data_IF_779847687346
#
_entry.id   IF_779847687346
#
_cell.length_a   1.000
_cell.length_b   1.000
_cell.length_c   1.000
_cell.angle_alpha   90.00
_cell.angle_beta   90.00
_cell.angle_gamma   90.00
#
_symmetry.space_group_name_H-M   'P 1'
#
loop_
_entity.id
_entity.type
_entity.pdbx_description
1 polymer ?
#
# COMPACT_ATOMS: atom_id res chain seq x y z
N UNK A 1 -8.82 18.16 -14.86
CA UNK A 1 -9.28 18.10 -13.28
C UNK A 1 -8.09 17.70 -12.54
N UNK A 2 -7.88 19.04 -11.33
CA UNK A 2 -7.13 19.10 -10.74
C UNK A 2 -7.13 17.83 -9.52
N UNK A 3 -6.35 17.09 -8.83
CA UNK A 3 -6.07 15.71 -7.97
C UNK A 3 -5.03 16.13 -7.06
N UNK A 4 -5.25 16.21 -5.82
CA UNK A 4 -3.88 16.56 -4.80
C UNK A 4 -3.78 15.18 -4.12
N UNK A 5 -2.37 15.04 -4.37
CA UNK A 5 -1.89 14.38 -3.39
C UNK A 5 -1.42 14.75 -2.19
N UNK A 6 -1.80 14.07 -1.38
CA UNK A 6 -1.36 14.62 0.54
C UNK A 6 -0.73 13.12 1.14
N UNK A 7 -0.49 13.82 2.25
CA UNK A 7 0.52 12.81 3.07
C UNK A 7 -0.02 13.34 4.31
N UNK A 8 -0.82 12.20 5.16
CA UNK A 8 -2.14 12.99 6.24
C UNK A 8 -3.21 14.13 5.75
N UNK A 9 -2.22 14.88 6.92
CA UNK A 9 -3.27 16.20 6.40
C UNK A 9 -2.34 17.14 5.60
N UNK A 10 -1.46 16.61 4.99
CA UNK A 10 -0.25 18.21 4.61
C UNK A 10 -0.21 17.53 2.72
N UNK A 11 -0.44 18.84 2.00
CA UNK A 11 -0.35 18.75 1.05
C UNK A 11 0.86 18.37 0.23
N UNK A 12 1.35 17.49 -0.46
CA UNK A 12 2.69 16.98 -1.24
C UNK A 12 2.84 18.21 -2.50
N UNK A 13 1.69 17.37 -3.04
CA UNK A 13 1.72 17.96 -4.86
C UNK A 13 0.36 17.93 -4.98
N UNK A 14 0.20 18.78 -6.47
CA UNK A 14 -1.37 18.76 -7.14
C UNK A 14 -0.88 18.59 -8.64
N UNK A 15 -1.70 17.85 -8.93
CA UNK A 15 -1.02 17.76 -10.51
C UNK A 15 -2.34 18.04 -11.52
N UNK A 16 -2.71 18.88 -12.56
CA UNK A 16 -3.74 18.71 -13.98
C UNK A 16 -3.88 17.37 -14.01
N UNK A 17 -4.32 16.17 -14.25
CA UNK A 17 -4.32 15.47 -15.02
C UNK A 17 -4.49 15.50 -16.57
N UNK A 18 -5.49 16.65 -16.79
CA UNK A 18 -5.49 17.03 -18.12
C UNK A 18 -4.54 17.78 -18.89
N UNK A 19 -3.97 18.67 -18.46
CA UNK A 19 -2.52 19.72 -18.92
C UNK A 19 -1.66 18.48 -18.27
N UNK A 20 -1.35 18.11 -17.49
CA UNK A 20 0.27 17.40 -17.11
C UNK A 20 1.05 18.35 -16.29
N UNK A 21 0.70 19.36 -15.29
CA UNK A 21 0.85 20.61 -15.24
C UNK A 21 0.94 20.19 -13.52
N UNK A 22 1.79 20.46 -12.77
CA UNK A 22 1.70 19.96 -11.65
C UNK A 22 2.79 21.06 -10.54
N UNK A 23 1.98 21.52 -9.40
CA UNK A 23 2.50 22.19 -8.17
C UNK A 23 2.96 21.56 -7.24
N UNK A 24 4.37 21.27 -7.02
CA UNK A 24 4.89 20.70 -5.69
C UNK A 24 4.73 21.76 -4.43
N UNK A 25 4.32 21.40 -3.24
CA UNK A 25 3.85 22.13 -1.94
C UNK A 25 4.81 22.06 -1.07
N UNK A 26 5.28 20.71 -0.65
CA UNK A 26 6.39 20.14 -0.16
C UNK A 26 6.98 18.74 -1.01
N UNK A 27 8.27 19.20 -1.28
CA UNK A 27 8.89 18.23 -1.57
C UNK A 27 10.09 17.61 -1.34
N UNK A 28 9.97 17.60 0.46
CA UNK A 28 10.42 16.35 1.74
C UNK A 28 9.41 15.41 1.45
N UNK A 29 7.88 15.79 1.30
CA UNK A 29 7.03 14.62 1.77
C UNK A 29 6.77 13.84 -0.04
N UNK A 30 7.64 14.11 -0.71
CA UNK A 30 7.09 13.64 -2.25
C UNK A 30 7.46 11.84 -1.88
N UNK A 31 6.50 10.84 -2.34
CA UNK A 31 7.26 9.76 -2.11
C UNK A 31 8.21 9.07 -2.96
N UNK A 32 8.81 8.01 -2.31
CA UNK A 32 10.02 7.86 -2.81
C UNK A 32 10.44 7.14 -4.34
N UNK A 33 9.01 6.53 -5.24
CA UNK A 33 8.65 5.57 -6.33
C UNK A 33 8.18 7.33 -6.71
N UNK A 34 7.87 8.27 -6.72
CA UNK A 34 7.13 9.04 -7.52
C UNK A 34 8.16 10.63 -7.88
N UNK A 35 8.52 10.53 -8.82
CA UNK A 35 8.97 11.53 -9.83
C UNK A 35 8.82 12.25 -10.79
N UNK A 36 8.27 13.74 -10.53
CA UNK A 36 7.58 14.64 -10.98
C UNK A 36 8.50 15.67 -11.63
N UNK A 37 7.85 16.32 -12.47
CA UNK A 37 8.93 17.54 -12.75
C UNK A 37 8.03 18.89 -12.69
N UNK A 38 8.91 20.20 -12.72
CA UNK A 38 8.25 21.30 -12.29
C UNK A 38 6.81 21.72 -13.45
N UNK A 39 6.33 22.63 -12.70
CA UNK A 39 5.91 23.36 -13.63
C UNK A 39 5.86 24.24 -14.76
N UNK A 40 5.28 24.14 -15.69
CA UNK A 40 5.77 24.75 -16.93
C UNK A 40 6.80 24.20 -18.18
N UNK A 41 6.93 22.60 -17.47
CA UNK A 41 7.75 21.85 -18.17
C UNK A 41 7.22 21.77 -19.75
N UNK A 42 7.98 21.53 -20.35
CA UNK A 42 7.68 20.98 -21.72
C UNK A 42 6.25 20.11 -21.97
N UNK A 43 5.61 20.02 -23.41
CA UNK A 43 4.82 18.65 -23.65
C UNK A 43 5.20 17.38 -22.62
N UNK A 44 6.65 17.32 -23.60
CA UNK A 44 7.10 15.54 -23.15
C UNK A 44 7.07 15.93 -21.47
N UNK A 45 7.38 16.45 -20.95
CA UNK A 45 7.71 16.77 -19.21
C UNK A 45 6.07 16.52 -18.66
N UNK A 46 5.29 17.33 -19.47
CA UNK A 46 3.99 17.48 -18.67
C UNK A 46 3.58 15.91 -19.69
N UNK A 47 3.47 15.18 -19.89
CA UNK A 47 3.00 13.43 -20.63
C UNK A 47 3.47 12.79 -19.11
N UNK A 48 4.85 13.22 -19.23
CA UNK A 48 6.14 12.23 -18.05
C UNK A 48 5.15 12.20 -16.76
N UNK A 49 4.81 13.36 -16.46
CA UNK A 49 3.74 13.99 -15.12
C UNK A 49 3.06 12.96 -15.07
N UNK A 50 1.99 13.22 -16.16
CA UNK A 50 0.69 12.55 -15.84
C UNK A 50 0.82 11.11 -15.80
N UNK A 51 2.22 10.36 -16.57
CA UNK A 51 2.47 8.71 -16.53
C UNK A 51 2.99 7.92 -15.25
N UNK A 52 3.84 9.27 -14.75
CA UNK A 52 4.18 8.83 -13.38
C UNK A 52 3.45 9.06 -12.35
N UNK A 53 2.42 9.81 -12.01
CA UNK A 53 1.40 9.75 -11.30
C UNK A 53 0.54 8.72 -11.68
N UNK A 54 0.09 8.44 -12.82
CA UNK A 54 -0.33 7.16 -12.85
C UNK A 54 -0.26 5.71 -12.63
N UNK A 55 1.05 5.55 -13.03
CA UNK A 55 1.70 4.24 -12.52
C UNK A 55 1.81 4.04 -11.06
N UNK A 56 2.17 5.53 -10.63
CA UNK A 56 2.09 5.90 -9.03
C UNK A 56 0.87 5.06 -7.85
N UNK A 57 -0.37 5.67 -8.82
CA UNK A 57 -1.61 5.38 -8.44
C UNK A 57 -1.76 3.72 -8.45
N UNK A 58 -1.49 3.01 -9.83
CA UNK A 58 -1.48 1.86 -10.16
C UNK A 58 -0.68 1.04 -9.59
N UNK A 59 -0.20 1.11 -9.11
CA UNK A 59 1.33 0.41 -8.09
C UNK A 59 0.05 -0.03 -6.84
N UNK A 60 -1.07 0.48 -6.17
CA UNK A 60 -1.59 0.48 -5.23
C UNK A 60 -3.03 -0.82 -5.69
N UNK A 61 -2.81 -0.76 -6.86
CA UNK A 61 -3.81 -1.59 -7.39
C UNK A 61 -3.22 -3.23 -7.11
N UNK A 62 -4.01 -4.47 -6.75
CA UNK A 62 -3.24 -5.97 -6.60
C UNK A 62 -2.95 -6.39 -8.16
N UNK A 63 -2.07 -7.11 -8.33
CA UNK A 63 -1.78 -7.51 -9.75
C UNK A 63 -2.58 -8.78 -10.07
N UNK A 64 -3.28 -8.97 -11.41
CA UNK A 64 -3.97 -10.10 -11.45
C UNK A 64 -3.26 -11.67 -11.21
N UNK A 65 -2.04 -11.77 -10.88
CA UNK A 65 -1.69 -12.64 -10.42
C UNK A 65 -1.68 -13.60 -9.26
N UNK A 66 -2.17 -12.07 -8.54
CA UNK A 66 -2.19 -12.61 -6.84
C UNK A 66 -3.48 -13.34 -6.86
N UNK A 67 -3.39 -14.50 -5.87
CA UNK A 67 -4.10 -15.63 -5.49
C UNK A 67 -5.69 -14.35 -5.29
N UNK A 68 -6.91 -15.38 -6.30
CA UNK A 68 -8.35 -14.58 -6.25
C UNK A 68 -8.81 -13.14 -6.82
N UNK A 69 -7.33 -12.26 -7.03
CA UNK A 69 -7.88 -11.17 -7.89
C UNK A 69 -8.31 -10.59 -9.33
N UNK A 70 -9.04 -12.10 -9.99
CA UNK A 70 -9.41 -11.99 -10.78
C UNK A 70 -11.57 -11.89 -10.31
N UNK A 71 -11.77 -12.44 -9.11
CA UNK A 71 -12.74 -12.63 -7.92
C UNK A 71 -12.73 -11.56 -7.81
N UNK A 72 -11.87 -10.79 -7.03
CA UNK A 72 -11.98 -9.44 -6.16
C UNK A 72 -12.36 -8.71 -7.31
N UNK A 73 -11.92 -8.38 -8.15
CA UNK A 73 -12.06 -7.66 -9.66
C UNK A 73 -13.69 -7.58 -9.72
N UNK A 74 -13.96 -8.98 -10.28
CA UNK A 74 -15.28 -9.06 -10.24
C UNK A 74 -16.39 -8.94 -9.17
N UNK A 75 -16.04 -9.33 -8.07
CA UNK A 75 -17.18 -9.11 -7.28
C UNK A 75 -17.47 -7.57 -6.65
N UNK A 76 -16.43 -6.47 -7.23
CA UNK A 76 -16.28 -5.24 -6.68
C UNK A 76 -16.59 -4.88 -8.25
N UNK A 77 -17.26 -5.43 -9.38
CA UNK A 77 -17.19 -4.96 -10.66
C UNK A 77 -16.45 -4.11 -11.05
N UNK A 78 -15.09 -4.50 -10.99
CA UNK A 78 -14.03 -3.62 -11.39
C UNK A 78 -13.55 -3.85 -12.83
N UNK A 79 -13.00 -3.72 -13.56
CA UNK A 79 -12.02 -4.36 -14.88
C UNK A 79 -11.34 -5.03 -14.85
N UNK A 80 -10.78 -6.39 -14.83
CA UNK A 80 -9.44 -6.82 -14.97
C UNK A 80 -8.41 -6.51 -15.67
N UNK A 81 -8.51 -5.44 -16.57
CA UNK A 81 -7.64 -4.90 -17.21
C UNK A 81 -6.11 -4.45 -16.00
N UNK A 82 -4.79 -4.89 -16.64
CA UNK A 82 -3.51 -4.72 -16.39
C UNK A 82 -3.46 -3.15 -16.65
N UNK A 83 -3.50 -2.68 -17.48
CA UNK A 83 -3.11 -1.14 -17.77
C UNK A 83 -3.14 -0.51 -16.98
N UNK A 84 -1.85 0.99 -16.96
CA UNK A 84 -1.57 1.48 -15.74
C UNK A 84 -2.59 1.98 -15.35
N UNK A 85 -3.41 2.96 -16.75
CA UNK A 85 -4.63 3.97 -16.79
C UNK A 85 -6.07 3.24 -15.74
N UNK A 86 -6.25 2.28 -16.08
CA UNK A 86 -6.99 1.22 -15.67
C UNK A 86 -6.98 1.04 -13.85
N UNK A 87 -5.66 0.60 -13.76
CA UNK A 87 -5.41 0.43 -12.22
C UNK A 87 -5.66 1.93 -11.48
N UNK A 88 -5.03 2.77 -12.54
CA UNK A 88 -5.18 4.11 -11.77
C UNK A 88 -6.02 4.44 -11.39
N UNK A 89 -7.10 4.57 -12.46
CA UNK A 89 -8.52 4.80 -12.22
C UNK A 89 -9.32 3.80 -11.22
N UNK A 90 -8.70 2.59 -11.07
CA UNK A 90 -9.32 1.62 -9.64
C UNK A 90 -8.79 2.54 -8.44
N UNK A 91 -7.43 2.47 -8.51
CA UNK A 91 -6.79 3.35 -7.36
C UNK A 91 -7.51 4.66 -6.79
N UNK A 92 -7.68 5.56 -7.76
CA UNK A 92 -8.20 6.60 -7.63
C UNK A 92 -9.86 6.55 -7.16
N UNK A 93 -10.48 5.71 -7.53
CA UNK A 93 -11.36 5.63 -6.98
C UNK A 93 -11.61 5.45 -5.32
N UNK A 94 -10.98 4.65 -4.76
CA UNK A 94 -10.48 4.64 -3.40
C UNK A 94 -9.45 5.55 -2.75
N UNK A 95 -9.58 6.85 -3.55
CA UNK A 95 -8.48 7.81 -3.31
C UNK A 95 -7.17 7.14 -2.95
N UNK A 96 -6.22 6.28 -3.44
CA UNK A 96 -5.23 5.60 -3.12
C UNK A 96 -4.80 5.70 -1.87
N UNK A 97 -5.64 4.87 -0.99
CA UNK A 97 -5.82 4.62 0.31
C UNK A 97 -4.65 3.64 0.28
N UNK A 98 -4.39 2.85 1.36
CA UNK A 98 -3.42 1.72 1.67
C UNK A 98 -3.00 1.68 3.54
N UNK A 99 -3.02 0.50 3.80
CA UNK A 99 -2.73 -0.13 4.53
C UNK A 99 -0.89 0.08 4.98
N UNK A 100 -0.47 0.50 3.68
CA UNK A 100 1.59 0.50 3.77
C UNK A 100 1.79 2.07 4.18
N UNK A 101 1.16 3.02 4.20
CA UNK A 101 1.50 4.22 3.51
C UNK A 101 0.48 4.70 4.48
N UNK A 102 0.63 6.73 4.73
CA UNK A 102 -0.36 7.79 4.83
C UNK A 102 -0.76 8.30 3.85
N UNK A 103 -0.50 7.90 2.56
CA UNK A 103 -0.48 8.65 1.28
C UNK A 103 -1.82 8.47 0.97
N UNK A 104 -2.58 10.02 0.38
CA UNK A 104 -3.94 9.37 -0.67
C UNK A 104 -4.23 10.71 -1.53
N UNK A 105 -5.42 10.59 -1.93
CA UNK A 105 -5.84 11.52 -3.20
C UNK A 105 -6.62 11.97 -3.25
N UNK A 106 -7.73 13.38 -3.58
CA UNK A 106 -8.26 13.97 -3.64
C UNK A 106 -8.89 14.63 -4.68
N UNK A 107 -9.94 15.37 -5.20
CA UNK A 107 -9.76 15.89 -6.14
C UNK A 107 -9.43 17.50 -5.40
N UNK A 108 -9.26 18.53 -5.96
CA UNK A 108 -9.17 20.04 -5.08
C UNK A 108 -10.59 20.38 -4.07
N UNK A 109 -11.16 20.25 -5.00
CA UNK A 109 -12.90 20.55 -4.56
C UNK A 109 -13.49 19.88 -3.31
N UNK A 110 -12.75 19.04 -3.05
CA UNK A 110 -13.51 17.90 -1.85
C UNK A 110 -12.89 18.42 -0.67
N UNK A 111 -13.85 18.28 0.69
CA UNK A 111 -13.89 19.04 1.54
C UNK A 111 -13.37 17.48 2.74
N UNK A 112 -13.00 16.90 1.97
CA UNK A 112 -12.71 15.63 3.10
C UNK A 112 -10.89 15.48 3.59
N UNK A 113 -11.06 15.33 4.38
CA UNK A 113 -9.98 14.87 6.08
C UNK A 113 -9.33 13.88 5.54
N UNK A 114 -7.93 13.79 6.53
CA UNK A 114 -7.33 12.30 6.33
C UNK A 114 -7.95 11.59 7.54
N UNK A 115 -8.67 12.25 8.41
CA UNK A 115 -9.48 12.10 9.82
C UNK A 115 -10.70 11.06 9.07
N UNK A 116 -11.55 11.76 8.01
CA UNK A 116 -12.48 10.49 7.59
C UNK A 116 -12.26 9.36 6.97
N UNK A 117 -11.52 9.39 6.43
CA UNK A 117 -10.78 8.58 5.52
C UNK A 117 -9.79 7.66 5.70
N UNK A 118 -8.68 7.82 6.37
CA UNK A 118 -7.59 6.95 6.72
C UNK A 118 -8.24 5.18 7.22
N UNK A 119 -7.09 4.72 6.67
CA UNK A 119 -7.79 2.70 7.19
C UNK A 119 -7.44 2.75 8.25
N UNK A 120 -6.14 2.92 8.76
CA UNK A 120 -5.77 3.12 10.34
C UNK A 120 -7.10 3.18 11.70
N UNK A 121 -7.85 4.22 11.49
CA UNK A 121 -8.76 4.86 12.67
C UNK A 121 -10.10 4.23 11.96
N UNK A 122 -9.96 4.57 10.91
CA UNK A 122 -11.34 4.26 10.24
C UNK A 122 -11.45 2.63 10.03
N UNK A 123 -13.04 1.92 10.42
CA UNK A 123 -13.34 1.04 10.10
C UNK A 123 -13.99 0.62 8.73
N UNK A 124 -12.72 -0.40 7.66
CA UNK A 124 -12.88 -1.28 6.70
C UNK A 124 -13.42 -2.48 6.62
N UNK A 125 -14.17 -2.42 5.60
CA UNK A 125 -15.19 -3.76 5.41
C UNK A 125 -13.92 -5.07 5.77
N UNK A 126 -14.60 -5.98 7.10
CA UNK A 126 -13.84 -7.00 6.66
C UNK A 126 -15.28 -8.09 5.75
N UNK A 127 -16.05 -7.90 5.21
CA UNK A 127 -16.66 -8.87 4.12
C UNK A 127 -15.77 -9.51 2.63
N UNK A 128 -14.88 -8.15 2.82
CA UNK A 128 -14.32 -8.90 1.61
C UNK A 128 -12.71 -9.72 1.95
N UNK A 129 -12.96 -10.22 3.37
CA UNK A 129 -11.51 -11.18 3.69
C UNK A 129 -11.89 -12.56 3.15
N UNK A 130 -12.94 -13.11 3.01
CA UNK A 130 -12.78 -14.58 3.17
C UNK A 130 -13.22 -14.77 1.25
N UNK A 131 -13.59 -13.33 0.36
CA UNK A 131 -13.29 -13.59 -0.97
C UNK A 131 -11.57 -13.27 -1.04
N UNK A 132 -10.77 -12.34 -0.44
CA UNK A 132 -9.49 -12.19 -0.66
C UNK A 132 -8.40 -13.30 -0.51
N UNK A 133 -9.03 -14.32 1.03
CA UNK A 133 -8.50 -15.06 1.50
C UNK A 133 -8.29 -16.63 1.09
N UNK A 134 -10.03 -16.65 0.81
CA UNK A 134 -10.64 -18.28 0.43
C UNK A 134 -11.30 -18.22 -1.09
N UNK A 135 -11.33 -17.39 -1.33
CA UNK A 135 -11.83 -17.40 -2.90
C UNK A 135 -13.59 -17.60 -2.81
N UNK A 136 -14.32 -17.41 -1.60
CA UNK A 136 -15.59 -17.50 -1.61
C UNK A 136 -15.92 -16.55 -2.30
N UNK A 137 -17.71 -16.46 -2.70
CA UNK A 137 -18.24 -15.34 -3.13
C UNK A 137 -19.21 -14.63 -2.33
N UNK A 138 -19.39 -13.92 -2.31
CA UNK A 138 -20.13 -12.82 -1.24
C UNK A 138 -21.83 -13.16 -1.57
N UNK A 139 -22.37 -13.71 -0.38
CA UNK A 139 -23.25 -14.32 -0.35
C UNK A 139 -24.30 -12.72 0.01
N UNK A 140 -23.79 -11.55 0.16
CA UNK A 140 -24.72 -10.76 0.21
C UNK A 140 -24.24 -9.20 -0.55
N UNK A 141 -25.09 -9.09 -1.76
CA UNK A 141 -25.30 -7.91 -1.87
C UNK A 141 -25.16 -6.33 -1.29
N UNK A 142 -24.58 -6.29 -0.25
CA UNK A 142 -25.17 -4.82 0.01
C UNK A 142 -24.02 -3.82 -0.77
N UNK A 143 -24.58 -3.12 -1.38
CA UNK A 143 -24.15 -1.84 -1.60
C UNK A 143 -23.26 -0.62 -0.83
N UNK A 144 -23.50 -1.01 0.50
CA UNK A 144 -23.04 -0.37 1.80
C UNK A 144 -20.81 -0.94 1.85
N UNK A 145 -21.46 -2.32 1.68
CA UNK A 145 -19.86 -3.03 1.49
C UNK A 145 -18.76 -2.34 0.62
N UNK A 146 -19.31 -1.53 -0.34
CA UNK A 146 -18.57 -0.88 -1.50
C UNK A 146 -18.02 0.47 -1.24
N UNK A 147 -19.02 0.76 -0.08
CA UNK A 147 -18.39 2.40 0.27
C UNK A 147 -17.49 2.70 0.79
N UNK A 148 -16.61 1.15 1.75
CA UNK A 148 -15.42 0.90 2.46
C UNK A 148 -14.75 0.28 1.84
N UNK A 149 -12.86 0.63 1.58
CA UNK A 149 -12.47 0.08 0.87
C UNK A 149 -11.84 -1.62 1.19
N UNK A 150 -12.06 -2.03 -0.31
CA UNK A 150 -11.64 -3.49 -0.35
C UNK A 150 -10.11 -3.61 -0.48
N UNK A 151 -9.57 -4.91 0.11
CA UNK A 151 -8.07 -5.80 0.18
C UNK A 151 -8.16 -5.21 -1.42
N UNK A 152 -8.14 -4.23 -1.85
CA UNK A 152 -7.58 -4.65 -3.18
C UNK A 152 -6.02 -4.13 -3.63
N UNK A 153 -5.40 -3.51 -2.06
CA UNK A 153 -4.22 -2.87 -1.99
C UNK A 153 -2.82 -3.81 -1.81
N UNK A 154 -3.50 -4.80 -1.51
CA UNK A 154 -2.23 -5.93 -0.77
C UNK A 154 -1.25 -6.41 -2.27
N UNK A 155 -0.12 -6.04 -2.75
CA UNK A 155 0.67 -6.87 -3.27
C UNK A 155 1.21 -8.24 -2.70
N UNK A 156 1.85 -8.77 -3.85
CA UNK A 156 2.11 -10.41 -3.95
C UNK A 156 1.03 -11.25 -4.22
N UNK A 157 1.86 -12.80 -4.50
CA UNK A 157 0.57 -13.42 -5.02
C UNK A 157 -0.06 -14.60 -4.32
N UNK A 158 0.85 -14.67 -2.85
CA UNK A 158 -0.52 -15.37 -2.40
C UNK A 158 -1.34 -15.13 -2.05
N UNK A 159 -2.80 -15.52 -1.52
CA UNK A 159 -3.84 -15.02 -0.77
C UNK A 159 -3.73 -14.61 0.66
N UNK A 160 -4.39 -13.80 0.75
CA UNK A 160 -4.02 -12.74 2.28
C UNK A 160 -5.35 -11.64 1.98
N UNK A 161 -5.28 -11.29 3.46
CA UNK A 161 -6.41 -10.14 3.87
C UNK A 161 -5.68 -9.24 4.63
N UNK A 162 -6.52 -7.99 4.54
CA UNK A 162 -6.39 -7.68 5.92
C UNK A 162 -7.35 -7.88 6.74
N UNK A 163 -7.65 -7.93 8.17
CA UNK A 163 -9.09 -8.10 8.84
C UNK A 163 -8.36 -7.67 10.05
N UNK A 164 -10.02 -6.31 10.64
CA UNK A 164 -9.64 -5.94 11.65
C UNK A 164 -10.51 -6.55 12.54
N UNK A 165 -9.98 -7.20 14.07
CA UNK A 165 -10.42 -7.59 15.02
C UNK A 165 -10.11 -6.55 16.14
N UNK A 166 -11.14 -6.20 16.64
CA UNK A 166 -11.31 -5.38 17.79
C UNK A 166 -10.62 -3.78 17.05
N UNK A 167 -9.59 -3.09 17.83
CA UNK A 167 -8.81 -1.92 17.43
C UNK A 167 -7.76 -2.85 16.39
N UNK A 168 -7.22 -4.08 16.41
CA UNK A 168 -6.04 -4.30 15.94
C UNK A 168 -6.15 -4.76 14.10
N UNK A 169 -5.25 -3.94 13.58
CA UNK A 169 -5.42 -4.57 12.11
C UNK A 169 -4.18 -5.69 12.07
N UNK A 170 -5.15 -6.73 11.57
CA UNK A 170 -4.44 -8.03 11.55
C UNK A 170 -4.12 -9.02 9.74
N UNK A 171 -3.32 -8.69 9.52
CA UNK A 171 -3.07 -9.12 7.95
C UNK A 171 -3.27 -11.07 8.03
N UNK A 172 -3.62 -11.45 7.56
CA UNK A 172 -4.12 -13.38 7.48
C UNK A 172 -3.35 -13.59 6.00
N UNK A 173 -2.73 -14.88 6.44
CA UNK A 173 -1.72 -14.91 4.75
C UNK A 173 -2.29 -16.93 4.93
N UNK A 174 -3.67 -17.16 3.44
CA UNK A 174 -3.27 -18.85 3.43
C UNK A 174 -2.69 -19.70 2.61
N UNK A 175 -2.35 -20.66 3.08
CA UNK A 175 -1.86 -21.54 2.47
C UNK A 175 -2.03 -21.60 0.55
N UNK A 176 -1.26 -22.17 -0.28
CA UNK A 176 -1.33 -22.28 -1.42
C UNK A 176 -1.59 -23.84 -1.64
N UNK A 177 -1.74 -24.43 -2.74
CA UNK A 177 -1.65 -25.56 -3.55
C UNK A 177 -0.79 -26.48 -2.87
N UNK A 178 0.61 -26.04 -2.34
CA UNK A 178 1.79 -27.72 -0.83
C UNK A 178 1.09 -27.57 0.33
N UNK A 179 -0.34 -26.74 0.67
CA UNK A 179 -0.07 -26.57 1.72
C UNK A 179 0.64 -26.23 3.19
N UNK A 180 1.57 -25.30 3.11
CA UNK A 180 2.63 -25.24 4.13
C UNK A 180 3.42 -23.93 4.35
N UNK A 181 2.85 -22.93 3.58
CA UNK A 181 3.14 -21.80 3.28
C UNK A 181 3.18 -21.36 4.68
N UNK A 182 2.29 -21.24 5.30
CA UNK A 182 1.72 -20.49 6.78
C UNK A 182 2.30 -21.35 7.79
N UNK A 183 2.98 -22.37 7.76
CA UNK A 183 3.81 -22.84 8.71
C UNK A 183 5.31 -22.72 8.23
N UNK A 184 5.34 -22.17 7.21
CA UNK A 184 7.38 -21.77 6.48
C UNK A 184 6.99 -20.36 7.46
N UNK A 185 6.09 -19.76 7.22
CA UNK A 185 6.11 -18.59 7.41
C UNK A 185 6.11 -18.17 9.07
N UNK A 186 5.28 -18.78 9.71
CA UNK A 186 5.44 -18.57 11.05
C UNK A 186 7.07 -19.29 11.60
N UNK A 187 7.56 -20.29 10.92
CA UNK A 187 8.62 -21.06 11.34
C UNK A 187 9.63 -20.06 11.10
N UNK A 188 9.83 -19.58 10.44
CA UNK A 188 11.10 -18.72 9.97
C UNK A 188 10.78 -17.46 10.47
N UNK A 189 9.90 -17.03 10.76
CA UNK A 189 9.04 -15.68 12.06
C UNK A 189 10.26 -16.12 13.37
N UNK A 190 10.11 -17.62 13.81
CA UNK A 190 10.19 -17.97 15.25
C UNK A 190 12.20 -18.34 14.76
N UNK A 191 12.64 -18.61 14.24
CA UNK A 191 13.80 -18.45 13.48
C UNK A 191 14.64 -17.36 13.43
N UNK A 192 14.02 -16.28 13.25
CA UNK A 192 14.22 -14.63 13.12
C UNK A 192 14.43 -14.42 15.07
N UNK A 193 13.58 -14.45 15.45
CA UNK A 193 13.65 -14.83 17.06
C UNK A 193 14.87 -15.04 17.59
N UNK A 194 15.46 -16.17 17.47
CA UNK A 194 16.36 -16.72 17.93
C UNK A 194 17.85 -15.89 17.41
N UNK A 195 17.58 -15.11 16.61
CA UNK A 195 19.13 -14.41 16.28
C UNK A 195 18.85 -12.94 16.52
N UNK A 196 17.78 -12.56 17.09
CA UNK A 196 17.49 -11.05 17.53
C UNK A 196 17.23 -10.31 16.33
N UNK A 197 17.06 -10.86 15.46
CA UNK A 197 16.78 -9.78 14.33
C UNK A 197 15.43 -8.91 14.33
N UNK A 198 15.47 -7.81 13.92
CA UNK A 198 13.92 -7.11 14.22
C UNK A 198 13.02 -7.52 13.22
N UNK A 199 12.26 -7.91 13.01
CA UNK A 199 10.75 -8.49 11.95
C UNK A 199 9.43 -8.61 12.43
N UNK A 200 8.37 -8.94 11.49
CA UNK A 200 7.19 -8.70 11.69
C UNK A 200 7.11 -10.62 12.02
N UNK A 201 6.24 -10.62 13.68
CA UNK A 201 6.17 -12.12 13.95
C UNK A 201 4.94 -12.42 13.71
N UNK A 202 4.85 -13.66 13.09
CA UNK A 202 3.65 -14.38 12.89
C UNK A 202 3.55 -15.49 14.21
N UNK A 203 2.24 -15.59 14.05
CA UNK A 203 1.55 -16.86 14.53
C UNK A 203 0.49 -17.67 13.87
N UNK A 204 0.42 -18.75 14.17
CA UNK A 204 -0.35 -19.88 13.68
C UNK A 204 -1.93 -18.94 14.13
N UNK A 205 -2.86 -19.27 13.15
CA UNK A 205 -4.40 -18.89 13.56
C UNK A 205 -4.92 -20.14 12.54
N UNK A 206 -6.33 -19.37 13.05
CA UNK A 206 -7.70 -20.24 11.66
C UNK A 206 -8.53 -19.36 11.60
N UNK A 207 -9.10 -19.25 10.14
CA UNK A 207 -10.02 -18.33 9.98
C UNK A 207 -10.91 -18.97 9.12
N UNK A 208 -12.33 -19.43 9.45
CA UNK A 208 -13.64 -19.92 9.06
C UNK A 208 -13.13 -21.58 9.02
N UNK A 209 -12.59 -22.37 9.73
CA UNK A 209 -12.01 -23.41 9.57
C UNK A 209 -10.79 -24.14 8.93
N UNK A 210 -9.82 -23.47 8.10
CA UNK A 210 -8.69 -22.71 7.60
C UNK A 210 -7.54 -21.95 8.21
N UNK A 211 -6.15 -23.11 8.41
CA UNK A 211 -5.58 -22.37 9.07
C UNK A 211 -4.54 -21.10 7.73
N UNK A 212 -4.04 -20.05 8.84
CA UNK A 212 -3.65 -19.10 8.28
C UNK A 212 -2.57 -19.12 9.09
N UNK A 213 -1.56 -18.32 8.41
CA UNK A 213 -0.52 -17.25 9.39
C UNK A 213 -1.31 -15.80 9.44
N UNK A 214 -0.87 -15.04 10.91
CA UNK A 214 -1.05 -14.08 11.16
C UNK A 214 -0.45 -13.20 11.80
N UNK A 215 -0.28 -11.65 11.29
CA UNK A 215 0.45 -10.94 11.88
C UNK A 215 -0.01 -9.20 12.11
N UNK A 216 0.55 -8.65 13.06
CA UNK A 216 0.05 -6.91 13.22
C UNK A 216 0.47 -6.59 11.80
N UNK A 217 -0.80 -5.36 11.68
CA UNK A 217 -0.32 -4.70 10.74
C UNK A 217 1.24 -3.67 11.19
N UNK A 218 2.03 -3.52 10.48
CA UNK A 218 3.52 -3.28 10.78
C UNK A 218 3.78 -1.55 10.39
N UNK A 219 3.11 -1.25 9.98
CA UNK A 219 2.29 0.12 9.36
C UNK A 219 0.99 0.74 10.50
N UNK A 220 1.43 2.26 10.36
CA UNK A 220 0.19 3.09 11.19
C UNK A 220 0.27 4.74 10.29
N UNK A 221 -0.36 4.82 11.27
CA UNK A 221 -0.22 6.78 10.74
C UNK A 221 0.77 7.21 10.44
N UNK A 222 2.20 7.11 11.26
CA UNK A 222 3.25 6.80 11.68
C UNK A 222 4.12 6.72 10.91
N UNK A 223 3.93 5.92 10.73
CA UNK A 223 5.12 4.38 10.07
C UNK A 223 4.45 3.97 8.56
N UNK A 224 5.47 4.13 7.64
CA UNK A 224 4.69 3.62 6.40
C UNK A 224 6.30 2.34 6.04
N UNK A 225 5.85 1.87 4.81
CA UNK A 225 6.73 0.58 4.36
C UNK A 225 7.06 1.46 3.06
N UNK A 226 8.54 1.50 2.37
CA UNK A 226 8.93 1.23 0.77
C UNK A 226 9.46 0.31 0.70
N UNK A 227 9.32 -0.47 -0.60
CA UNK A 227 10.30 -1.39 -0.89
C UNK A 227 11.51 -0.91 -1.47
N UNK A 228 12.54 -2.13 -1.19
CA UNK A 228 14.05 -1.19 -1.13
C UNK A 228 14.12 -1.05 -2.53
N UNK A 229 13.20 -1.75 -3.56
CA UNK A 229 13.74 -1.45 -5.11
C UNK A 229 12.82 0.31 -5.57
N UNK A 230 12.41 1.09 -4.58
CA UNK A 230 11.74 2.50 -4.58
C UNK A 230 12.73 2.84 -3.65
N UNK A 231 13.42 2.63 -2.86
CA UNK A 231 14.30 3.45 -2.48
C UNK A 231 15.74 3.14 -3.46
N UNK A 232 16.40 2.24 -3.62
CA UNK A 232 17.41 2.26 -4.72
C UNK A 232 17.14 3.23 -5.95
N UNK A 233 15.81 3.07 -6.25
CA UNK A 233 15.32 3.68 -7.28
C UNK A 233 15.90 5.16 -7.29
N UNK A 234 15.27 5.99 -5.62
CA UNK A 234 15.24 7.41 -5.34
C UNK A 234 16.73 7.58 -5.07
N UNK A 235 18.02 7.05 -4.64
CA UNK A 235 18.78 6.96 -4.03
C UNK A 235 19.54 7.24 -5.46
N UNK A 236 19.87 6.88 -6.52
CA UNK A 236 20.11 6.76 -7.95
C UNK A 236 19.66 8.11 -8.40
N UNK A 237 18.39 8.76 -8.36
CA UNK A 237 18.46 9.90 -8.76
C UNK A 237 18.93 10.92 -7.99
N UNK A 238 19.39 10.90 -6.68
CA UNK A 238 19.76 11.59 -6.26
C UNK A 238 21.34 11.53 -6.09
N UNK A 239 22.23 10.61 -7.16
CA UNK A 239 23.40 10.34 -6.53
C UNK A 239 23.81 9.80 -5.46
N UNK A 240 23.16 9.06 -4.75
CA UNK A 240 23.57 8.67 -3.28
C UNK A 240 23.58 7.02 -3.63
N UNK A 241 24.54 6.75 -3.22
CA UNK A 241 24.89 5.20 -2.50
C UNK A 241 24.22 4.99 -1.76
N UNK A 242 23.17 3.55 -2.04
CA UNK A 242 22.32 3.40 -1.24
C UNK A 242 22.59 2.67 0.17
N UNK A 243 23.69 1.74 -0.03
CA UNK A 243 24.03 1.41 1.13
C UNK A 243 24.81 1.96 2.37
N UNK A 244 25.58 3.06 1.56
CA UNK A 244 26.02 4.06 2.29
C UNK A 244 24.75 4.96 3.05
N UNK A 245 23.71 5.03 2.62
CA UNK A 245 22.65 5.95 3.44
C UNK A 245 21.66 5.25 4.22
N UNK A 246 21.59 3.50 4.19
CA UNK A 246 21.10 2.86 4.73
C UNK A 246 21.90 2.44 6.44
N UNK A 247 23.58 2.79 6.29
CA UNK A 247 24.39 2.75 7.40
C UNK A 247 24.29 3.84 7.61
N UNK A 248 24.21 5.05 7.40
CA UNK A 248 24.20 6.52 8.13
C UNK A 248 23.13 6.54 9.07
N UNK A 249 21.76 5.88 8.21
CA UNK A 249 20.37 6.18 9.10
C UNK A 249 20.36 5.15 10.14
N UNK A 250 21.00 3.91 10.06
CA UNK A 250 20.89 2.95 10.99
C UNK A 250 22.09 3.49 12.36
N UNK A 251 22.74 4.43 11.90
CA UNK A 251 23.98 4.44 13.11
C UNK A 251 23.19 5.52 13.78
N UNK A 252 22.23 6.43 13.05
CA UNK A 252 21.59 7.69 14.22
C UNK A 252 20.67 6.89 14.80
N UNK A 253 20.50 5.67 14.90
CA UNK A 253 19.37 4.88 15.42
C UNK A 253 20.01 3.63 16.77
N UNK A 254 21.51 3.76 16.31
CA UNK A 254 21.95 2.44 17.40
C UNK A 254 22.51 3.78 18.33
N UNK A 255 22.44 3.26 20.13
CA UNK A 255 22.79 4.38 21.23
C UNK A 255 24.55 4.86 20.52
N UNK A 256 24.87 5.88 20.66
CA UNK A 256 26.04 6.04 20.54
C UNK A 256 26.84 5.60 21.86
N UNK A 257 27.56 4.67 21.62
CA UNK A 257 28.09 3.73 22.28
C UNK A 257 29.53 4.86 23.07
N UNK A 258 29.03 4.98 23.98
CA UNK A 258 30.41 6.05 25.11
C UNK A 258 31.21 5.00 25.56
N UNK A 259 32.30 4.80 24.48
CA UNK A 259 33.51 3.97 24.88
C UNK A 259 34.31 4.77 26.41
N UNK A 260 34.01 3.73 27.53
CA UNK A 260 34.74 4.13 28.93
C UNK A 260 36.21 4.60 28.56
#
# INVERSE_FOLDING_TARGET
MRMQLLCKAHRVCEIDQETGDIFIFNQALMPLNLSLSDFHGTIKQRISNINSFDAWCAERVLSIDRRYAKRILNELGLTQSQSTEDKARISRLYRCLSLQDSYWVKKEDEKVSWKDVNLFSNSFSNAFVSVSLLGRSLTLRNKDLYSRMPDITTNGRYAKAWNRVDDQIIMYKADDIEGNETIREVNASKILDCFGVDHVSYELACFDGHRVSMCECMTNEDRSIVPYRHFIAACKRKGIDDVDDIINEVKKLMPQVTTP
#
